data_IF_166257658602
#
_entry.id   IF_166257658602
#
_cell.length_a   1.000
_cell.length_b   1.000
_cell.length_c   1.000
_cell.angle_alpha   90.00
_cell.angle_beta   90.00
_cell.angle_gamma   90.00
#
_symmetry.space_group_name_H-M   'P 1'
#
loop_
_entity.id
_entity.type
_entity.pdbx_description
1 polymer ?
#
# COMPACT_ATOMS: atom_id res chain seq x y z
N UNK A 1 14.82 -15.22 -24.01
CA UNK A 1 14.83 -15.69 -22.72
C UNK A 1 16.10 -15.88 -21.87
N UNK A 2 16.84 -15.09 -21.43
CA UNK A 2 18.26 -14.84 -20.96
C UNK A 2 17.85 -16.34 -20.37
N UNK A 3 19.46 -17.26 -20.60
CA UNK A 3 19.71 -18.52 -19.75
C UNK A 3 20.27 -17.69 -18.14
N UNK A 4 19.34 -17.53 -17.52
CA UNK A 4 19.47 -17.58 -16.07
C UNK A 4 20.20 -18.42 -15.42
N UNK A 5 21.21 -18.86 -14.56
CA UNK A 5 21.47 -19.79 -13.81
C UNK A 5 20.82 -19.99 -12.72
N UNK A 6 20.43 -21.44 -12.63
CA UNK A 6 19.63 -21.86 -11.11
C UNK A 6 20.16 -21.51 -9.92
N UNK A 7 21.78 -21.51 -9.88
CA UNK A 7 22.01 -20.44 -8.70
C UNK A 7 21.49 -19.37 -8.19
N UNK A 8 21.52 -18.47 -9.18
CA UNK A 8 20.65 -17.23 -9.33
C UNK A 8 19.22 -17.20 -8.95
N UNK A 9 18.26 -18.00 -9.64
CA UNK A 9 17.06 -18.39 -9.12
C UNK A 9 17.03 -18.92 -7.29
N UNK A 10 17.80 -19.65 -7.16
CA UNK A 10 18.17 -19.84 -5.40
C UNK A 10 18.73 -19.51 -4.62
N UNK A 11 19.57 -18.04 -5.11
CA UNK A 11 20.04 -17.37 -4.71
C UNK A 11 18.34 -15.68 -4.11
N UNK A 12 18.32 -15.83 -5.09
CA UNK A 12 17.13 -15.07 -5.17
C UNK A 12 15.81 -15.39 -3.94
N UNK A 13 15.39 -16.27 -4.39
CA UNK A 13 14.73 -17.31 -3.10
C UNK A 13 14.66 -17.20 -1.86
N UNK A 14 16.36 -17.77 -1.56
CA UNK A 14 16.83 -17.94 -0.30
C UNK A 14 17.10 -16.47 -0.06
N UNK A 15 16.89 -15.06 -0.63
CA UNK A 15 17.10 -13.64 -0.45
C UNK A 15 15.74 -13.29 0.05
N UNK A 16 14.45 -13.62 -0.83
CA UNK A 16 13.41 -13.43 -0.26
C UNK A 16 12.85 -14.00 1.27
N UNK A 17 13.34 -15.40 1.33
CA UNK A 17 12.89 -16.22 2.75
C UNK A 17 13.74 -15.37 3.56
N UNK A 18 14.29 -15.59 3.81
CA UNK A 18 15.47 -14.47 4.52
C UNK A 18 14.74 -13.25 4.68
N UNK A 19 14.85 -12.81 3.98
CA UNK A 19 14.07 -11.06 4.04
C UNK A 19 12.84 -10.94 5.24
N UNK A 20 11.94 -11.90 4.49
CA UNK A 20 10.57 -12.35 4.86
C UNK A 20 10.90 -12.60 6.52
N UNK A 21 11.77 -13.52 6.37
CA UNK A 21 12.42 -13.98 8.31
C UNK A 21 12.61 -12.92 9.35
N UNK A 22 13.64 -12.24 8.35
CA UNK A 22 13.92 -10.92 9.26
C UNK A 22 13.17 -9.96 9.69
N UNK A 23 12.20 -9.92 8.34
CA UNK A 23 11.20 -8.65 8.79
C UNK A 23 10.52 -9.35 9.84
N UNK A 24 9.74 -10.59 9.95
CA UNK A 24 9.18 -11.33 11.36
C UNK A 24 9.75 -11.05 12.38
N UNK A 25 11.08 -11.27 12.28
CA UNK A 25 11.64 -11.32 13.33
C UNK A 25 11.83 -10.46 14.42
N UNK A 26 12.45 -9.34 13.72
CA UNK A 26 12.75 -7.80 13.96
C UNK A 26 11.38 -7.51 14.53
N UNK A 27 10.57 -7.42 14.05
CA UNK A 27 8.90 -6.59 14.45
C UNK A 27 8.07 -8.03 15.42
N UNK A 28 8.52 -8.85 16.07
CA UNK A 28 7.99 -9.77 16.95
C UNK A 28 7.26 -9.35 18.10
N UNK A 29 7.86 -8.29 18.28
CA UNK A 29 7.13 -7.38 19.24
C UNK A 29 6.16 -6.32 19.34
N UNK A 30 4.88 -5.62 19.54
CA UNK A 30 4.38 -5.25 19.61
C UNK A 30 4.68 -3.64 19.74
N UNK A 31 6.03 -3.21 19.12
CA UNK A 31 6.46 -1.28 19.38
C UNK A 31 6.12 -1.03 18.33
N UNK A 32 5.50 0.36 18.11
CA UNK A 32 5.18 1.02 17.32
C UNK A 32 6.41 1.60 16.35
N UNK A 33 6.73 0.90 15.39
CA UNK A 33 7.70 1.45 14.73
C UNK A 33 7.90 3.06 14.77
N UNK A 34 9.04 4.09 14.99
CA UNK A 34 9.17 5.13 14.82
C UNK A 34 9.66 5.60 13.40
N UNK A 35 9.56 7.23 13.18
CA UNK A 35 10.01 7.03 11.86
C UNK A 35 11.48 7.19 11.26
N UNK A 36 12.51 7.41 12.65
CA UNK A 36 13.55 6.94 11.89
C UNK A 36 14.03 5.44 11.90
N UNK A 37 13.46 4.37 12.77
CA UNK A 37 13.38 3.29 12.70
C UNK A 37 12.99 2.73 11.08
N UNK A 38 11.52 3.19 11.08
CA UNK A 38 11.25 2.95 9.37
C UNK A 38 12.19 3.71 8.14
N UNK A 39 12.83 4.65 8.57
CA UNK A 39 13.64 5.26 7.50
C UNK A 39 14.99 3.81 7.37
N UNK A 40 15.50 3.81 8.11
CA UNK A 40 16.40 2.72 8.26
C UNK A 40 16.31 1.89 7.84
N UNK A 41 15.36 0.72 8.33
CA UNK A 41 14.76 -0.51 7.62
C UNK A 41 14.71 -0.37 5.80
N UNK A 42 14.17 0.50 5.51
CA UNK A 42 13.77 1.39 3.86
C UNK A 42 15.03 1.36 3.51
N UNK A 43 16.09 2.52 4.33
CA UNK A 43 17.40 2.09 3.89
C UNK A 43 17.81 1.00 3.38
N UNK A 44 17.32 -0.22 4.20
CA UNK A 44 18.02 -1.49 4.42
C UNK A 44 17.48 -2.21 3.16
N UNK A 45 16.13 -2.10 2.92
CA UNK A 45 15.32 -2.65 1.73
C UNK A 45 15.99 -2.34 0.63
N UNK A 46 16.59 -0.80 0.22
CA UNK A 46 16.65 -0.53 -0.72
C UNK A 46 17.91 -0.93 -0.96
N UNK A 47 18.83 -0.84 -0.27
CA UNK A 47 20.18 -1.47 -0.63
C UNK A 47 20.09 -2.54 -0.38
N UNK A 48 19.36 -3.76 -0.11
CA UNK A 48 19.27 -5.10 -0.45
C UNK A 48 19.30 -5.19 -2.11
N UNK A 49 18.14 -4.69 -2.32
CA UNK A 49 18.16 -4.42 -3.98
C UNK A 49 18.63 -3.69 -5.14
N UNK A 50 19.65 -2.58 -4.26
CA UNK A 50 20.43 -2.71 -4.75
C UNK A 50 21.94 -3.57 -5.14
N UNK A 51 21.72 -4.19 -4.27
CA UNK A 51 23.09 -5.03 -4.13
C UNK A 51 22.52 -6.38 -5.32
N UNK A 52 21.24 -7.09 -5.00
CA UNK A 52 21.06 -7.97 -5.78
C UNK A 52 21.05 -7.40 -7.57
N UNK A 53 20.65 -6.15 -7.96
CA UNK A 53 20.51 -5.34 -9.15
C UNK A 53 22.35 -5.11 -9.58
N UNK A 54 23.04 -5.23 -8.48
CA UNK A 54 24.74 -5.15 -9.17
C UNK A 54 25.04 -6.69 -9.44
N UNK A 55 24.58 -7.98 -8.64
CA UNK A 55 24.50 -9.40 -8.97
C UNK A 55 24.11 -9.51 -10.15
N UNK A 56 23.07 -8.93 -10.56
CA UNK A 56 22.26 -9.41 -12.14
C UNK A 56 22.87 -8.89 -13.13
N UNK A 57 23.91 -7.68 -12.78
CA UNK A 57 24.55 -6.83 -13.86
C UNK A 57 25.80 -7.59 -13.80
N UNK A 58 26.67 -7.91 -12.81
CA UNK A 58 28.01 -8.73 -12.91
C UNK A 58 27.82 -10.31 -13.06
N UNK A 59 26.98 -10.67 -13.29
CA UNK A 59 26.63 -12.42 -13.91
C UNK A 59 25.55 -12.43 -15.31
N UNK A 60 24.41 -11.72 -15.16
CA UNK A 60 23.81 -11.46 -16.48
C UNK A 60 24.09 -10.71 -17.78
N UNK A 61 24.98 -9.90 -17.38
CA UNK A 61 25.63 -8.36 -18.03
C UNK A 61 24.81 -7.54 -17.62
N UNK A 62 25.17 -6.71 -18.84
CA UNK A 62 24.43 -4.90 -18.77
C UNK A 62 22.93 -4.69 -18.88
N UNK A 63 22.48 -5.29 -19.93
CA UNK A 63 21.67 -5.55 -20.52
C UNK A 63 20.55 -5.68 -19.47
N UNK A 64 20.73 -6.39 -18.81
CA UNK A 64 19.44 -7.19 -17.70
C UNK A 64 19.68 -6.61 -16.08
N UNK A 65 20.83 -5.91 -16.11
CA UNK A 65 21.34 -4.99 -15.14
C UNK A 65 20.70 -3.89 -14.66
N UNK A 66 20.57 -2.85 -16.22
CA UNK A 66 19.81 -2.47 -16.11
C UNK A 66 18.12 -2.18 -16.78
N UNK A 67 18.50 -3.33 -16.96
CA UNK A 67 16.39 -3.60 -16.89
C UNK A 67 15.90 -3.88 -15.51
N UNK A 68 16.49 -4.58 -14.89
CA UNK A 68 16.47 -5.08 -13.49
C UNK A 68 16.03 -3.58 -12.77
N UNK A 69 17.43 -2.92 -13.16
CA UNK A 69 17.29 -2.00 -11.82
C UNK A 69 16.01 -0.83 -12.62
N UNK A 70 15.86 -0.80 -13.55
CA UNK A 70 14.74 0.24 -14.38
C UNK A 70 13.80 -0.53 -13.85
N UNK A 71 13.51 -1.52 -14.25
CA UNK A 71 11.35 -2.20 -13.51
C UNK A 71 11.76 -2.29 -11.71
N UNK A 72 12.74 -2.18 -11.03
CA UNK A 72 13.21 -2.00 -9.91
C UNK A 72 12.64 -0.60 -9.26
N UNK A 73 13.36 0.39 -10.10
CA UNK A 73 12.61 1.62 -9.88
C UNK A 73 11.35 2.15 -10.42
N UNK A 74 10.64 1.39 -11.15
CA UNK A 74 9.73 1.76 -12.13
C UNK A 74 8.83 0.99 -10.96
N UNK A 75 8.77 -0.12 -10.39
CA UNK A 75 7.82 -0.84 -9.07
C UNK A 75 7.71 0.04 -8.24
N UNK A 76 9.05 0.13 -7.43
CA UNK A 76 9.45 0.66 -6.44
C UNK A 76 8.36 2.17 -6.40
N UNK A 77 8.44 3.05 -7.51
CA UNK A 77 7.63 4.06 -7.46
C UNK A 77 6.52 3.77 -7.09
N UNK A 78 5.57 2.92 -8.26
CA UNK A 78 4.59 2.50 -8.53
C UNK A 78 4.06 2.31 -7.19
N UNK A 79 4.22 1.11 -6.19
CA UNK A 79 4.23 0.36 -4.96
C UNK A 79 3.94 2.02 -3.58
N UNK A 80 4.95 2.89 -3.85
CA UNK A 80 4.69 4.01 -3.22
C UNK A 80 3.14 4.80 -3.12
N UNK A 81 3.12 4.92 -4.54
CA UNK A 81 1.45 5.33 -4.62
C UNK A 81 0.49 4.35 -4.15
N UNK A 82 0.81 3.06 -3.82
CA UNK A 82 -0.08 2.06 -3.62
C UNK A 82 -0.15 2.36 -1.98
N UNK A 83 0.67 2.96 -1.04
CA UNK A 83 0.34 3.38 0.28
C UNK A 83 -0.64 3.93 0.73
N UNK A 84 -0.74 4.88 0.07
CA UNK A 84 -2.06 6.02 -0.03
C UNK A 84 -3.31 5.02 0.30
N UNK A 85 -3.44 4.29 -0.63
CA UNK A 85 -4.70 3.54 -0.50
C UNK A 85 -4.60 2.09 0.51
N UNK A 86 -3.13 1.97 1.20
CA UNK A 86 -3.27 1.06 1.76
C UNK A 86 -3.54 2.02 3.19
N UNK A 87 -3.12 2.79 3.27
CA UNK A 87 -2.92 3.94 4.50
C UNK A 87 -4.73 4.27 4.78
N UNK A 88 -5.58 4.49 3.46
CA UNK A 88 -6.81 4.77 3.46
C UNK A 88 -7.95 3.47 3.96
N UNK A 89 -7.59 2.48 3.54
CA UNK A 89 -8.18 1.14 3.98
C UNK A 89 -7.71 0.85 5.68
N UNK A 90 -6.64 1.10 6.09
CA UNK A 90 -6.31 1.26 7.32
C UNK A 90 -7.24 2.10 7.99
N UNK A 91 -7.17 3.31 7.77
CA UNK A 91 -8.33 4.23 7.92
C UNK A 91 -10.11 4.20 8.22
N UNK A 92 -10.05 3.63 7.11
CA UNK A 92 -11.54 3.14 6.83
C UNK A 92 -11.89 2.10 7.81
N UNK A 93 -11.03 0.73 7.76
CA UNK A 93 -11.41 0.12 8.79
C UNK A 93 -10.90 0.43 10.16
N UNK A 94 -10.48 1.52 10.73
CA UNK A 94 -9.96 1.74 11.95
C UNK A 94 -9.09 0.84 12.54
N UNK A 95 -8.16 0.66 11.94
CA UNK A 95 -6.96 -0.78 12.19
C UNK A 95 -6.19 0.24 12.78
N UNK A 96 -5.99 -0.46 14.34
CA UNK A 96 -5.30 -0.24 15.07
C UNK A 96 -3.66 -0.38 14.88
N UNK A 97 -2.91 0.58 14.82
CA UNK A 97 -1.56 0.89 15.12
C UNK A 97 -0.47 0.24 14.53
N UNK A 98 -0.92 -0.95 15.92
CA UNK A 98 -0.16 -2.69 16.68
C UNK A 98 -0.32 -3.14 15.61
N UNK A 99 -1.73 -3.36 14.76
CA UNK A 99 -1.69 -4.52 13.86
C UNK A 99 -1.52 -4.24 12.41
N UNK A 100 -1.60 -2.70 11.80
CA UNK A 100 -0.87 -2.62 10.69
C UNK A 100 0.40 -3.40 9.88
N UNK A 101 1.07 -3.67 10.88
CA UNK A 101 2.37 -4.20 10.65
C UNK A 101 2.21 -5.58 10.48
N UNK A 102 1.02 -6.15 11.16
CA UNK A 102 0.71 -7.62 11.00
C UNK A 102 -0.26 -7.81 9.31
N UNK A 103 -1.09 -7.09 8.99
CA UNK A 103 -1.69 -6.64 7.47
C UNK A 103 -0.90 -6.83 6.83
N UNK A 104 -0.27 -5.63 7.15
CA UNK A 104 1.10 -5.37 5.84
C UNK A 104 1.72 -6.80 5.70
N UNK A 105 2.16 -7.30 6.69
CA UNK A 105 2.97 -8.61 6.20
C UNK A 105 2.38 -9.55 5.28
N UNK A 106 1.49 -10.24 5.85
CA UNK A 106 0.59 -10.82 4.82
C UNK A 106 -0.02 -9.87 3.27
N UNK A 107 -0.38 -8.86 3.90
CA UNK A 107 0.19 -8.14 2.25
C UNK A 107 1.04 -8.13 1.27
N UNK A 108 2.45 -8.26 1.93
CA UNK A 108 2.96 -8.37 0.99
C UNK A 108 3.98 -9.97 0.74
N UNK A 109 3.29 -10.99 0.99
CA UNK A 109 3.74 -12.29 1.10
C UNK A 109 2.23 -12.26 -0.20
N UNK A 110 1.04 -12.11 -0.28
CA UNK A 110 -0.29 -12.53 -1.12
C UNK A 110 0.17 -11.72 -2.43
N UNK A 111 0.92 -10.25 -2.24
CA UNK A 111 1.22 -9.48 -3.26
C UNK A 111 2.49 -10.23 -3.98
N UNK A 112 3.48 -10.77 -3.51
CA UNK A 112 4.76 -12.04 -3.85
C UNK A 112 3.79 -12.97 -4.71
N UNK A 113 2.86 -13.58 -4.37
CA UNK A 113 1.84 -14.71 -4.84
C UNK A 113 1.52 -14.60 -6.43
N UNK A 114 0.26 -13.20 -5.59
CA UNK A 114 -0.36 -12.81 -6.65
C UNK A 114 0.26 -12.28 -7.79
N UNK A 115 1.54 -11.17 -8.34
CA UNK A 115 1.83 -11.18 -8.87
C UNK A 115 2.98 -12.31 -9.91
N UNK A 116 3.23 -13.31 -8.67
CA UNK A 116 3.47 -14.48 -9.73
C UNK A 116 2.73 -14.85 -10.15
N UNK A 117 1.52 -15.09 -10.08
CA UNK A 117 0.35 -16.02 -11.02
C UNK A 117 0.46 -14.82 -11.93
N UNK A 118 0.09 -13.62 -11.56
CA UNK A 118 -0.29 -12.44 -12.83
C UNK A 118 0.81 -12.26 -13.81
N UNK A 119 2.42 -12.65 -13.43
CA UNK A 119 3.10 -12.46 -14.38
C UNK A 119 3.20 -14.22 -15.32
N UNK A 120 2.92 -15.03 -14.72
CA UNK A 120 2.57 -16.49 -15.56
C UNK A 120 1.74 -16.09 -16.20
N UNK A 121 0.31 -15.55 -15.78
CA UNK A 121 -0.56 -15.68 -16.78
C UNK A 121 -0.45 -14.56 -18.10
N UNK A 122 0.16 -13.83 -17.74
CA UNK A 122 0.52 -12.69 -18.46
C UNK A 122 -0.09 -11.52 -19.17
N UNK A 123 0.27 -10.64 -19.90
CA UNK A 123 -0.60 -9.30 -20.39
C UNK A 123 -2.10 -9.96 -20.50
N UNK A 124 -2.49 -10.91 -21.14
CA UNK A 124 -3.73 -11.23 -21.64
C UNK A 124 -5.13 -11.35 -20.50
N UNK A 125 -4.56 -11.47 -19.10
CA UNK A 125 -5.56 -11.35 -18.04
C UNK A 125 -5.76 -9.57 -17.35
N UNK A 126 -4.82 -8.68 -17.88
CA UNK A 126 -5.20 -7.59 -17.05
C UNK A 126 -6.19 -7.09 -17.78
N UNK A 127 -6.26 -7.49 -19.27
CA UNK A 127 -7.39 -6.08 -20.41
C UNK A 127 -8.73 -6.81 -20.00
N UNK A 128 -8.66 -7.76 -19.03
CA UNK A 128 -9.91 -8.23 -18.67
C UNK A 128 -10.92 -7.41 -17.36
N UNK A 129 -9.71 -6.91 -16.56
CA UNK A 129 -10.27 -6.63 -15.12
C UNK A 129 -10.09 -4.68 -15.03
N UNK A 130 -9.67 -4.23 -16.11
CA UNK A 130 -10.52 -2.62 -16.18
C UNK A 130 -11.53 -2.39 -15.68
N UNK A 131 -12.42 -2.71 -15.99
CA UNK A 131 -13.86 -2.24 -15.45
C UNK A 131 -14.04 -2.26 -13.71
N UNK A 132 -12.87 -2.82 -12.78
CA UNK A 132 -12.47 -3.30 -11.64
C UNK A 132 -12.60 -1.71 -11.06
N UNK A 133 -11.48 -1.04 -11.86
CA UNK A 133 -11.37 0.10 -11.45
C UNK A 133 -11.78 1.43 -11.34
N UNK A 134 -12.97 0.66 -11.70
CA UNK A 134 -14.18 2.11 -11.79
C UNK A 134 -15.00 1.68 -10.69
N UNK A 135 -15.22 0.51 -10.31
CA UNK A 135 -15.99 0.19 -9.13
C UNK A 135 -14.98 1.04 -7.77
N UNK A 136 -13.68 0.39 -8.08
CA UNK A 136 -12.56 0.89 -6.78
C UNK A 136 -12.64 2.98 -6.61
N UNK A 137 -12.84 3.37 -8.03
CA UNK A 137 -13.12 4.91 -8.04
C UNK A 137 -14.24 5.25 -7.41
N UNK A 138 -15.28 4.24 -7.34
CA UNK A 138 -16.64 5.00 -6.46
C UNK A 138 -16.28 4.83 -5.45
N UNK A 139 -15.62 3.64 -4.77
CA UNK A 139 -15.36 3.44 -3.48
C UNK A 139 -14.72 4.35 -2.53
N UNK A 140 -14.24 4.76 -3.59
CA UNK A 140 -13.09 6.42 -3.30
C UNK A 140 -13.65 7.20 -3.31
N UNK A 141 -14.47 7.60 -4.11
CA UNK A 141 -15.55 9.04 -4.23
C UNK A 141 -16.08 9.13 -2.69
N UNK A 142 -16.76 7.97 -2.50
CA UNK A 142 -17.90 7.59 -1.50
C UNK A 142 -17.14 7.93 -0.01
N UNK A 143 -15.77 7.51 -0.05
CA UNK A 143 -14.89 7.50 1.54
C UNK A 143 -14.83 9.35 1.26
N UNK A 144 -14.40 9.74 -0.04
CA UNK A 144 -13.83 11.15 0.25
C UNK A 144 -15.56 11.73 0.99
N UNK A 145 -16.59 11.34 -0.19
CA UNK A 145 -17.94 12.04 0.73
C UNK A 145 -18.00 12.36 1.86
N UNK A 146 -18.05 10.52 2.53
CA UNK A 146 -17.97 10.49 3.95
C UNK A 146 -17.40 11.37 4.75
N UNK A 147 -16.13 11.56 4.21
CA UNK A 147 -15.46 11.92 5.46
C UNK A 147 -14.94 13.74 5.20
N UNK A 148 -15.37 13.94 4.20
CA UNK A 148 -16.46 15.76 4.01
C UNK A 148 -17.29 16.06 4.78
N UNK A 149 -18.00 15.03 5.01
CA UNK A 149 -19.74 15.18 5.65
C UNK A 149 -19.74 14.86 6.58
N UNK A 150 -18.65 14.10 7.82
CA UNK A 150 -18.78 14.39 9.19
C UNK A 150 -17.96 15.46 9.56
N UNK A 151 -18.12 16.23 10.14
CA UNK A 151 -17.34 16.95 10.94
C UNK A 151 -16.79 16.59 12.61
N UNK A 152 -15.41 16.23 12.45
CA UNK A 152 -15.00 15.94 13.95
C UNK A 152 -15.57 15.04 14.35
N UNK A 153 -15.68 13.84 14.32
CA UNK A 153 -17.01 13.16 15.20
C UNK A 153 -16.79 11.43 14.75
N UNK A 154 -16.02 10.57 14.79
CA UNK A 154 -16.71 9.21 14.77
C UNK A 154 -17.29 8.59 13.38
N UNK A 155 -15.78 8.30 12.99
CA UNK A 155 -15.92 7.40 11.48
C UNK A 155 -16.66 5.95 11.98
N UNK A 156 -17.77 5.49 11.76
CA UNK A 156 -18.50 3.88 12.28
C UNK A 156 -18.58 3.29 11.27
N UNK A 157 -17.43 2.14 11.35
CA UNK A 157 -17.02 0.98 10.42
C UNK A 157 -18.17 -0.30 9.87
N UNK A 158 -18.76 -0.16 11.01
CA UNK A 158 -19.86 -1.19 11.05
C UNK A 158 -20.84 -1.32 10.05
N UNK A 159 -20.87 -0.31 8.54
CA UNK A 159 -21.70 0.09 8.06
C UNK A 159 -21.58 -0.42 6.86
N UNK A 160 -20.37 -0.93 6.42
CA UNK A 160 -19.61 -0.48 5.38
C UNK A 160 -19.73 -1.42 4.04
N UNK A 161 -18.98 -1.30 3.03
CA UNK A 161 -19.83 -2.07 1.84
C UNK A 161 -18.77 -3.32 1.92
N UNK A 162 -16.96 -2.88 2.36
CA UNK A 162 -16.38 -4.28 1.77
C UNK A 162 -16.64 -5.47 3.01
N UNK A 163 -16.89 -4.71 4.26
CA UNK A 163 -17.77 -5.17 5.62
C UNK A 163 -18.67 -6.58 5.15
N UNK A 164 -19.61 -5.97 4.32
CA UNK A 164 -21.34 -6.53 3.80
C UNK A 164 -20.38 -7.89 2.89
N UNK A 165 -19.74 -7.51 1.77
CA UNK A 165 -19.52 -8.38 1.23
C UNK A 165 -18.80 -9.64 1.64
N UNK A 166 -17.54 -8.92 2.90
CA UNK A 166 -16.74 -10.12 3.43
C UNK A 166 -17.85 -10.77 4.34
N UNK A 167 -19.03 -10.49 4.98
CA UNK A 167 -20.38 -10.92 5.42
C UNK A 167 -21.44 -12.08 4.96
N UNK A 168 -21.31 -12.11 4.07
CA UNK A 168 -21.76 -12.59 2.61
C UNK A 168 -21.24 -13.80 2.61
N UNK A 169 -19.91 -13.81 2.80
CA UNK A 169 -19.36 -14.98 2.51
C UNK A 169 -18.27 -15.76 3.81
N UNK A 170 -18.35 -15.29 4.93
CA UNK A 170 -18.01 -15.80 6.16
C UNK A 170 -18.46 -14.62 6.94
N UNK A 171 -19.30 -15.68 7.91
CA UNK A 171 -19.02 -15.09 9.34
C UNK A 171 -18.15 -13.85 9.96
N UNK A 172 -18.40 -12.21 10.18
CA UNK A 172 -17.90 -11.48 10.43
C UNK A 172 -17.99 -11.01 11.80
N UNK A 173 -17.11 -10.94 12.88
CA UNK A 173 -17.54 -10.69 14.25
C UNK A 173 -17.20 -9.02 13.59
N UNK A 174 -17.98 -7.76 14.68
CA UNK A 174 -17.85 -6.28 14.47
C UNK A 174 -16.21 -6.17 15.00
N UNK A 175 -15.81 -6.82 16.31
CA UNK A 175 -14.61 -6.13 16.88
C UNK A 175 -13.30 -6.79 16.70
N UNK A 176 -12.28 -6.21 16.61
CA UNK A 176 -10.84 -6.38 17.01
C UNK A 176 -10.68 -7.69 17.80
N UNK A 177 -10.28 -8.92 17.66
CA UNK A 177 -9.90 -10.20 18.47
C UNK A 177 -8.21 -10.03 18.90
N UNK A 178 -7.85 -8.77 18.86
CA UNK A 178 -6.14 -8.58 19.01
C UNK A 178 -5.71 -9.33 17.71
N UNK A 179 -4.41 -10.06 17.05
CA UNK A 179 -3.76 -10.28 15.66
C UNK A 179 -4.62 -11.34 15.42
N UNK A 180 -5.22 -12.17 15.79
CA UNK A 180 -6.14 -13.11 15.59
C UNK A 180 -6.99 -12.89 13.84
N UNK A 181 -6.54 -13.43 12.73
CA UNK A 181 -7.65 -13.66 11.71
C UNK A 181 -8.87 -14.23 11.68
N UNK A 182 -8.93 -15.68 12.65
CA UNK A 182 -9.97 -15.91 13.30
C UNK A 182 -10.25 -16.83 14.39
N UNK A 183 -11.59 -16.51 14.74
CA UNK A 183 -11.71 -16.96 16.44
C UNK A 183 -12.32 -17.57 16.17
N UNK A 184 -12.72 -18.80 17.41
CA UNK A 184 -14.04 -19.60 17.75
C UNK A 184 -14.89 -18.65 18.66
N UNK A 185 -16.18 -18.67 18.12
CA UNK A 185 -17.38 -18.18 18.57
C UNK A 185 -18.29 -19.42 19.05
N UNK A 186 -19.28 -20.05 19.80
CA UNK A 186 -20.21 -20.97 19.65
C UNK A 186 -19.65 -22.19 19.06
N UNK A 187 -18.61 -22.51 19.14
CA UNK A 187 -17.89 -23.48 18.26
C UNK A 187 -17.80 -23.60 17.02
N UNK A 188 -18.24 -22.63 16.13
CA UNK A 188 -17.85 -21.94 14.91
C UNK A 188 -16.59 -20.92 14.81
N UNK A 189 -15.95 -21.50 13.80
CA UNK A 189 -14.97 -20.13 13.13
C UNK A 189 -15.85 -19.21 12.65
N UNK A 190 -15.38 -17.83 13.15
CA UNK A 190 -15.30 -17.07 12.67
C UNK A 190 -14.47 -15.68 12.47
N UNK A 191 -14.45 -15.14 11.41
CA UNK A 191 -13.42 -13.94 10.51
C UNK A 191 -13.79 -13.07 11.82
N UNK A 192 -12.34 -12.41 11.86
CA UNK A 192 -12.08 -11.21 12.53
C UNK A 192 -11.54 -10.21 11.65
N UNK A 193 -12.00 -8.55 11.89
CA UNK A 193 -12.21 -7.99 10.77
C UNK A 193 -10.73 -7.44 10.09
N UNK A 194 -9.72 -7.73 10.86
CA UNK A 194 -8.34 -8.01 10.47
C UNK A 194 -8.29 -8.60 8.97
N UNK A 195 -9.18 -9.57 8.84
CA UNK A 195 -9.13 -10.71 7.77
C UNK A 195 -9.55 -9.85 6.42
N UNK A 196 -10.76 -9.18 7.00
CA UNK A 196 -11.08 -8.22 6.24
C UNK A 196 -10.14 -7.08 5.27
N UNK A 197 -9.36 -6.58 6.36
CA UNK A 197 -8.77 -5.94 5.57
C UNK A 197 -7.32 -6.05 5.55
N UNK A 198 -6.99 -7.36 5.27
CA UNK A 198 -5.86 -8.25 4.64
C UNK A 198 -6.30 -8.07 3.10
N UNK A 199 -7.55 -8.73 3.12
CA UNK A 199 -7.98 -9.04 1.72
C UNK A 199 -8.65 -7.88 0.90
N UNK A 200 -8.71 -6.85 1.57
CA UNK A 200 -8.85 -5.18 0.82
C UNK A 200 -7.71 -4.99 0.48
N UNK A 201 -6.10 -5.22 1.00
CA UNK A 201 -4.90 -4.70 0.89
C UNK A 201 -4.51 -5.34 -0.44
N UNK A 202 -4.74 -6.59 -0.53
CA UNK A 202 -4.57 -7.72 -1.53
C UNK A 202 -5.35 -7.16 -3.06
N UNK A 203 -6.57 -7.30 -2.93
CA UNK A 203 -7.72 -6.85 -3.46
C UNK A 203 -6.59 -5.46 -4.46
N UNK A 204 -6.54 -4.74 -3.37
CA UNK A 204 -6.30 -2.90 -4.34
C UNK A 204 -4.49 -2.99 -4.61
N UNK A 205 -3.48 -4.24 -4.26
CA UNK A 205 -2.69 -4.62 -4.96
C UNK A 205 -2.51 -5.08 -5.95
N UNK A 206 -3.96 -6.18 -6.23
CA UNK A 206 -4.02 -6.97 -7.70
C UNK A 206 -4.53 -5.39 -8.82
N UNK A 207 -5.38 -4.76 -8.26
CA UNK A 207 -5.75 -3.41 -9.02
C UNK A 207 -4.73 -2.94 -9.49
N UNK A 208 -3.54 -2.63 -8.77
CA UNK A 208 -2.57 -1.73 -8.73
C UNK A 208 -1.23 -2.68 -10.09
N UNK A 209 -1.35 -3.93 -10.08
CA UNK A 209 -0.51 -4.63 -10.84
C UNK A 209 -1.18 -5.14 -12.25
N UNK A 210 -2.28 -4.31 -12.48
CA UNK A 210 -3.02 -4.21 -13.80
C UNK A 210 -2.18 -3.24 -14.85
N UNK A 211 -1.75 -2.04 -14.08
CA UNK A 211 -0.82 -1.06 -14.45
C UNK A 211 0.58 -1.45 -14.35
N UNK A 212 0.93 -1.82 -13.11
CA UNK A 212 2.25 -1.93 -12.73
C UNK A 212 3.53 -3.15 -13.61
N UNK A 213 2.05 -4.31 -13.91
CA UNK A 213 2.59 -5.27 -14.71
C UNK A 213 3.10 -5.34 -16.42
N UNK A 214 2.28 -4.41 -16.77
CA UNK A 214 2.05 -4.06 -18.98
C UNK A 214 3.62 -3.26 -18.30
N UNK A 215 3.86 -2.21 -17.37
CA UNK A 215 4.73 -1.40 -17.57
C UNK A 215 6.46 -2.08 -17.34
N UNK A 216 6.34 -2.66 -16.68
CA UNK A 216 7.58 -3.61 -16.37
C UNK A 216 7.82 -5.08 -17.24
N UNK A 217 6.61 -5.70 -17.97
CA UNK A 217 6.63 -6.09 -19.33
C UNK A 217 7.36 -5.30 -20.53
N UNK A 218 6.91 -4.10 -20.60
CA UNK A 218 7.71 -3.22 -21.32
C UNK A 218 8.87 -2.44 -21.05
N UNK A 219 9.80 -3.01 -20.05
CA UNK A 219 11.14 -2.94 -20.00
C UNK A 219 11.70 -4.27 -19.76
N UNK A 220 11.23 -5.54 -20.01
CA UNK A 220 11.73 -6.43 -20.08
C UNK A 220 10.87 -7.73 -20.31
N UNK A 221 11.10 -8.75 -21.06
CA UNK A 221 10.03 -9.78 -20.98
C UNK A 221 10.49 -11.07 -20.26
N UNK A 222 11.72 -10.80 -19.81
CA UNK A 222 12.45 -11.86 -18.79
C UNK A 222 12.13 -11.64 -17.62
N UNK A 223 10.97 -13.33 -17.21
CA UNK A 223 10.80 -13.80 -16.21
C UNK A 223 11.25 -13.34 -14.69
N UNK A 224 12.34 -13.94 -14.90
CA UNK A 224 13.38 -13.93 -13.59
C UNK A 224 13.54 -11.91 -13.38
N UNK A 225 14.26 -11.00 -14.39
CA UNK A 225 14.13 -9.93 -13.86
C UNK A 225 12.66 -9.48 -13.71
N UNK A 226 12.15 -9.74 -14.39
CA UNK A 226 10.26 -8.93 -14.07
C UNK A 226 10.22 -9.23 -12.53
N UNK A 227 10.13 -10.57 -12.09
CA UNK A 227 9.75 -11.12 -11.07
C UNK A 227 10.77 -10.52 -9.64
N UNK A 228 12.38 -10.90 -10.04
CA UNK A 228 13.01 -10.30 -8.73
C UNK A 228 12.88 -8.97 -8.80
N UNK A 229 13.25 -7.79 -9.60
CA UNK A 229 12.47 -6.59 -9.48
C UNK A 229 11.45 -6.04 -8.58
N UNK A 230 10.21 -6.90 -9.16
CA UNK A 230 8.75 -6.40 -8.39
C UNK A 230 9.18 -7.27 -6.94
N UNK A 231 9.53 -8.47 -6.52
CA UNK A 231 9.29 -8.84 -5.22
C UNK A 231 10.55 -7.64 -4.42
N UNK A 232 11.62 -7.46 -4.62
CA UNK A 232 12.64 -6.49 -4.19
C UNK A 232 11.82 -4.62 -4.14
N UNK A 233 11.19 -4.53 -4.88
CA UNK A 233 10.32 -3.45 -4.98
C UNK A 233 9.27 -3.28 -3.49
N UNK A 234 8.63 -4.59 -3.17
CA UNK A 234 7.33 -4.47 -2.72
C UNK A 234 7.81 -5.08 -0.66
N UNK A 235 9.14 -5.73 -1.06
CA UNK A 235 9.88 -6.48 0.16
C UNK A 235 10.23 -5.19 1.21
N UNK A 236 10.30 -4.15 1.02
CA UNK A 236 10.19 -2.84 1.50
C UNK A 236 9.02 -2.08 1.71
N UNK A 237 7.78 -2.60 1.63
CA UNK A 237 6.67 -1.84 1.84
C UNK A 237 6.29 -1.24 3.35
N UNK A 238 6.44 -2.32 3.89
CA UNK A 238 5.87 -2.27 5.06
C UNK A 238 6.46 -1.26 5.81
N UNK A 239 8.09 -0.84 5.56
CA UNK A 239 9.20 0.02 6.07
C UNK A 239 8.53 1.53 6.04
N UNK A 240 8.38 1.44 4.12
CA UNK A 240 8.20 3.03 3.51
C UNK A 240 6.57 3.08 4.12
N UNK A 241 5.81 1.96 4.38
CA UNK A 241 4.26 2.61 5.06
C UNK A 241 4.83 3.34 6.24
N UNK A 242 5.20 2.70 7.37
CA UNK A 242 5.72 3.32 8.68
C UNK A 242 6.12 4.78 8.41
N UNK A 243 7.45 5.13 7.54
CA UNK A 243 7.89 6.21 7.04
C UNK A 243 6.67 7.03 6.63
N UNK A 244 5.73 6.72 5.72
CA UNK A 244 4.85 7.56 4.73
C UNK A 244 3.85 7.92 6.41
N UNK A 245 3.10 6.75 7.18
CA UNK A 245 2.58 7.21 8.34
C UNK A 245 2.86 7.79 9.59
N UNK A 246 3.85 7.96 9.63
CA UNK A 246 5.01 8.87 10.30
C UNK A 246 5.32 10.30 10.04
N UNK A 247 4.82 10.71 8.80
CA UNK A 247 4.46 11.45 8.28
C UNK A 247 3.10 12.35 8.53
N UNK A 248 1.87 10.83 8.13
CA UNK A 248 0.23 11.55 8.53
C UNK A 248 0.62 11.79 9.57
N UNK A 249 1.21 10.98 10.38
CA UNK A 249 0.42 11.40 12.59
C UNK A 249 1.23 12.65 12.86
N UNK A 250 1.73 13.50 11.97
CA UNK A 250 2.45 14.64 12.19
C UNK A 250 1.15 15.95 11.66
N UNK A 251 -0.15 15.45 11.09
CA UNK A 251 -0.60 16.19 10.85
C UNK A 251 -2.12 16.15 11.66
N UNK A 252 -2.24 17.51 12.16
CA UNK A 252 -3.48 17.82 13.28
C UNK A 252 -4.91 17.94 12.06
N UNK A 253 -4.98 18.25 10.82
CA UNK A 253 -6.03 17.89 9.83
C UNK A 253 -6.17 17.28 9.20
N UNK A 254 -5.90 15.48 9.26
CA UNK A 254 -5.45 14.86 8.76
C UNK A 254 -6.89 14.17 7.98
N UNK A 255 -8.33 14.59 8.36
CA UNK A 255 -9.32 14.10 7.41
C UNK A 255 -9.28 14.90 6.10
N UNK A 256 -9.03 16.25 6.03
CA UNK A 256 -9.29 17.26 4.66
C UNK A 256 -8.01 16.48 3.92
N UNK A 257 -6.93 16.02 4.27
CA UNK A 257 -6.05 15.93 3.53
C UNK A 257 -6.04 14.62 2.98
N UNK A 258 -6.41 13.60 3.92
CA UNK A 258 -6.73 12.51 3.28
C UNK A 258 -7.76 12.57 2.48
N UNK A 259 -8.81 13.29 2.35
CA UNK A 259 -10.52 13.52 1.26
C UNK A 259 -9.39 13.86 0.29
N UNK A 260 -8.55 14.83 0.07
CA UNK A 260 -8.25 15.44 -1.10
C UNK A 260 -7.41 14.21 -1.64
N UNK A 261 -6.23 13.80 -1.34
CA UNK A 261 -5.32 12.64 -1.73
C UNK A 261 -6.85 11.63 -2.18
N UNK A 262 -8.08 11.38 -1.58
CA UNK A 262 -8.59 10.28 -1.91
C UNK A 262 -9.52 10.24 -3.25
N UNK A 263 -9.83 11.98 -3.14
CA UNK A 263 -10.54 12.57 -4.43
C UNK A 263 -9.82 12.18 -5.64
N UNK A 264 -8.16 12.71 -5.28
CA UNK A 264 -7.39 12.70 -6.12
C UNK A 264 -7.16 11.21 -7.18
N UNK A 265 -7.22 10.17 -5.90
CA UNK A 265 -6.70 8.85 -6.85
C UNK A 265 -7.72 8.15 -7.28
N UNK A 266 -9.09 8.70 -6.67
CA UNK A 266 -10.16 8.36 -7.36
C UNK A 266 -10.16 8.94 -8.92
N UNK A 267 -9.93 10.03 -8.81
CA UNK A 267 -9.72 10.61 -10.56
C UNK A 267 -8.67 10.05 -11.34
N UNK A 268 -7.48 9.97 -10.72
CA UNK A 268 -6.30 8.62 -11.27
C UNK A 268 -7.28 7.26 -11.97
N UNK A 269 -7.57 6.95 -11.14
CA UNK A 269 -8.39 5.80 -11.38
C UNK A 269 -9.50 5.46 -12.66
N UNK A 270 -10.14 6.24 -12.53
CA UNK A 270 -11.06 6.56 -14.02
C UNK A 270 -10.60 7.16 -14.85
N UNK A 271 -9.68 8.01 -15.01
CA UNK A 271 -8.94 8.29 -16.04
C UNK A 271 -8.19 7.47 -16.76
N UNK A 272 -7.75 6.41 -15.70
CA UNK A 272 -6.75 5.17 -16.29
C UNK A 272 -7.38 4.23 -17.08
N UNK A 273 -8.75 3.51 -16.20
CA UNK A 273 -9.78 3.09 -16.75
C UNK A 273 -10.44 2.87 -18.24
N UNK A 274 -10.66 4.67 -18.19
CA UNK A 274 -11.36 4.87 -19.01
C UNK A 274 -9.82 5.28 -20.89
N UNK A 275 -9.28 5.41 -20.26
CA UNK A 275 -7.79 5.06 -21.45
C UNK A 275 -7.87 3.91 -21.96
N UNK A 276 -7.93 2.85 -21.21
CA UNK A 276 -7.63 1.28 -21.73
C UNK A 276 -9.28 1.33 -22.19
N UNK A 277 -11.07 1.47 -21.80
CA UNK A 277 -11.77 1.36 -22.09
C UNK A 277 -12.35 1.95 -23.59
N UNK A 278 -11.92 3.43 -23.68
CA UNK A 278 -12.78 3.88 -24.14
C UNK A 278 -12.12 4.40 -24.89
N UNK A 279 -11.19 5.39 -25.22
CA UNK A 279 -10.02 5.44 -25.90
C UNK A 279 -8.77 5.96 -25.40
N UNK A 280 -7.85 5.39 -26.03
CA UNK A 280 -6.10 6.07 -26.38
C UNK A 280 -6.07 7.49 -26.05
N UNK A 281 -7.01 8.59 -26.28
CA UNK A 281 -6.70 9.33 -26.56
C UNK A 281 -7.02 10.49 -24.95
N UNK A 282 -7.58 9.43 -24.28
CA UNK A 282 -7.59 10.19 -22.50
C UNK A 282 -6.04 10.47 -22.00
N UNK A 283 -6.07 11.44 -21.14
CA UNK A 283 -4.54 11.32 -20.58
C UNK A 283 -4.76 10.84 -19.33
N UNK A 284 -3.84 9.72 -19.11
CA UNK A 284 -3.79 9.17 -18.15
C UNK A 284 -2.62 9.77 -16.97
N UNK A 285 -2.95 9.86 -15.70
CA UNK A 285 -1.57 10.45 -14.87
C UNK A 285 -0.66 9.59 -14.29
N UNK A 286 0.83 9.92 -14.99
CA UNK A 286 1.61 9.06 -14.95
C UNK A 286 2.07 8.87 -13.16
N UNK A 287 2.90 7.84 -12.51
CA UNK A 287 2.74 7.65 -11.32
C UNK A 287 4.16 9.16 -10.59
N UNK A 288 5.22 9.16 -10.92
CA UNK A 288 5.65 10.48 -10.47
C UNK A 288 5.00 11.65 -10.51
N UNK A 289 4.14 12.00 -11.26
CA UNK A 289 3.19 13.08 -11.32
C UNK A 289 2.05 13.09 -10.08
N UNK A 290 1.53 11.60 -9.93
CA UNK A 290 0.78 11.24 -8.36
C UNK A 290 1.22 11.35 -7.17
N UNK A 291 2.35 10.95 -7.31
CA UNK A 291 3.80 10.51 -6.37
C UNK A 291 3.65 12.74 -5.65
N UNK A 292 4.24 13.36 -6.63
CA UNK A 292 4.58 14.57 -6.55
C UNK A 292 3.17 15.62 -6.08
N UNK A 293 2.03 15.07 -6.85
CA UNK A 293 0.98 15.94 -6.49
C UNK A 293 0.38 15.32 -4.73
N UNK A 294 0.59 14.21 -4.66
CA UNK A 294 0.31 13.51 -3.11
C UNK A 294 0.86 14.28 -1.94
N UNK A 295 2.64 14.50 -2.47
CA UNK A 295 3.46 14.94 -1.48
C UNK A 295 2.94 16.55 -1.10
N UNK A 296 2.90 17.05 -2.46
CA UNK A 296 2.15 18.43 -2.54
C UNK A 296 1.15 18.89 -1.74
N UNK A 297 0.18 17.91 -1.83
CA UNK A 297 -1.04 17.94 -0.97
C UNK A 297 -0.94 17.53 0.51
N UNK A 298 0.04 16.73 1.03
CA UNK A 298 1.09 16.50 1.97
C UNK A 298 1.39 17.33 2.67
N UNK A 299 2.72 18.28 1.89
CA UNK A 299 3.66 19.18 2.32
C UNK A 299 2.68 20.16 2.71
N UNK A 300 1.57 21.04 1.59
CA UNK A 300 0.45 22.29 2.00
C UNK A 300 -0.15 21.82 3.34
N UNK A 301 -0.13 20.63 3.03
CA UNK A 301 -1.52 20.52 4.15
C UNK A 301 -0.30 20.54 5.91
N UNK A 302 0.75 20.26 5.92
CA UNK A 302 1.49 20.21 6.73
C UNK A 302 1.82 21.67 7.33
N UNK A 303 2.10 22.51 6.20
CA UNK A 303 2.69 23.81 6.31
C UNK A 303 1.58 24.79 6.81
N UNK A 304 0.68 24.45 6.45
CA UNK A 304 -1.15 24.88 7.01
C UNK A 304 -1.20 24.74 8.61
N UNK A 305 -1.03 23.32 8.84
CA UNK A 305 -1.13 22.62 10.25
C UNK A 305 -0.23 23.45 11.73
N UNK A 306 0.89 23.31 10.97
CA UNK A 306 2.12 24.39 11.63
C UNK A 306 1.76 25.83 12.14
N UNK A 307 0.95 26.09 10.92
CA UNK A 307 0.62 27.95 10.79
C UNK A 307 -0.80 28.32 11.37
N UNK A 308 -1.10 27.21 11.95
CA UNK A 308 -2.64 27.45 13.05
C UNK A 308 -2.51 26.28 13.81
N UNK A 309 -1.56 26.07 14.47
CA UNK A 309 -1.80 25.25 16.23
C UNK A 309 -3.64 25.47 16.55
N UNK A 310 -4.03 24.54 16.34
CA UNK A 310 -5.48 24.35 17.36
C UNK A 310 -5.64 25.94 18.57
N UNK A 311 -7.07 26.42 18.59
CA UNK A 311 -7.35 27.11 19.70
C UNK A 311 -7.46 26.29 20.80
N UNK A 312 -7.72 25.13 20.62
CA UNK A 312 -7.64 24.36 22.00
C UNK A 312 -7.02 23.81 23.37
N UNK A 313 -5.49 24.96 22.85
CA UNK A 313 -4.22 25.23 23.86
C UNK A 313 -5.43 26.20 24.67
N UNK A 314 -5.49 27.38 24.15
CA UNK A 314 -6.10 28.72 24.47
C UNK A 314 -7.60 28.31 25.53
N UNK A 315 -7.96 27.79 25.40
CA UNK A 315 -9.04 27.59 26.19
C UNK A 315 -9.01 26.55 27.71
N UNK A 316 -7.73 25.78 27.73
CA UNK A 316 -7.48 24.92 29.16
C UNK A 316 -6.63 25.97 29.82
N UNK A 317 -6.17 26.83 29.24
CA UNK A 317 -4.98 28.50 29.75
C UNK A 317 -6.32 29.15 30.95
N UNK A 318 -7.30 29.55 29.90
CA UNK A 318 -8.28 30.19 30.73
C UNK A 318 -9.52 29.98 31.60
N UNK A 319 -9.51 28.64 31.72
CA UNK A 319 -10.47 27.84 32.62
C UNK A 319 -9.54 27.30 34.25
N UNK A 320 -7.78 27.43 33.88
CA UNK A 320 -7.34 27.56 34.58
C UNK A 320 -6.55 29.00 35.43
N UNK A 321 -7.42 29.83 35.14
CA UNK A 321 -7.22 31.44 35.64
C UNK A 321 -8.04 32.06 36.70
N UNK A 322 -9.25 31.28 36.73
CA UNK A 322 -10.41 32.37 37.27
C UNK A 322 -10.58 31.72 38.61
N UNK A 323 -9.29 30.92 38.77
CA UNK A 323 -9.42 30.36 40.65
C UNK A 323 -8.13 30.84 41.90
N UNK A 324 -8.13 32.26 41.47
CA UNK A 324 -6.97 32.79 42.37
C UNK A 324 -7.64 34.05 42.81
#
# INVERSE_FOLDING_TARGET
>A
MLDVPFWLWAAFAVTVVVSLTVDLLAHRDTHVIGFKEAAAWSAVWVGLALVFGAIVFLVLGTTPGVDYTTAWLLEKSLSVDNLFVFALIFAYFKVPRAYQHRVLFFGVIGALVFRGLFLAAGVALVNRFTAVLFAFAAVLFYSTYKILKEEEGSFDPGSSIAVRLLRKVVPVRDEYAGMKFFVKEAGKRVATPLLAVVAAIEAADLIFALDSVPAVLAVSDDAFIVYSSNAFAILGLRALYFLLAGLLDRFHHLSKGIALILFFIGVKLILQASHKLFSSSIPEIPSPISLAVIVTILAASVLLSIRRPSSATTQKTRDSGDDD
#
